data_IF_626741224713
#
_entry.id   IF_626741224713
#
_cell.length_a   1.000
_cell.length_b   1.000
_cell.length_c   1.000
_cell.angle_alpha   90.00
_cell.angle_beta   90.00
_cell.angle_gamma   90.00
#
_symmetry.space_group_name_H-M   'P 1'
#
loop_
_entity.id
_entity.type
_entity.pdbx_description
1 polymer ?
#
# COMPACT_ATOMS: atom_id res chain seq x y z
N UNK A 1 -1.82 3.22 18.56
CA UNK A 1 -1.09 4.10 17.65
C UNK A 1 -0.72 3.78 16.23
N UNK A 2 -1.12 4.32 15.07
CA UNK A 2 -1.46 3.92 13.71
C UNK A 2 0.06 4.64 13.25
N UNK A 3 1.60 3.44 13.28
CA UNK A 3 2.23 3.97 12.53
C UNK A 3 2.44 4.11 10.77
N UNK A 4 2.86 4.67 10.62
CA UNK A 4 2.82 5.54 9.11
C UNK A 4 4.28 6.47 8.47
N UNK A 5 4.97 6.32 7.88
CA UNK A 5 5.95 7.27 7.25
C UNK A 5 5.52 8.57 6.33
N UNK A 6 5.54 9.66 7.46
CA UNK A 6 5.49 10.90 6.91
C UNK A 6 6.21 11.49 5.89
N UNK A 7 6.23 11.84 4.73
CA UNK A 7 7.08 12.58 3.75
C UNK A 7 6.18 13.13 2.61
N UNK A 8 6.97 14.29 2.69
CA UNK A 8 5.92 15.91 2.03
C UNK A 8 4.25 15.87 2.51
N UNK A 9 3.93 15.66 3.65
CA UNK A 9 3.00 15.91 4.36
C UNK A 9 1.61 14.84 3.55
N UNK A 10 2.43 13.82 2.83
CA UNK A 10 1.70 12.56 2.64
C UNK A 10 1.89 11.63 3.17
N UNK A 11 0.94 10.11 3.85
CA UNK A 11 1.01 9.31 4.22
C UNK A 11 1.53 8.21 3.74
N UNK A 12 2.62 7.72 3.87
CA UNK A 12 2.98 6.15 3.17
C UNK A 12 2.92 4.68 4.23
N UNK A 13 2.99 4.08 3.70
CA UNK A 13 2.90 2.49 4.66
C UNK A 13 4.14 1.79 3.81
N UNK A 14 4.84 1.22 4.90
CA UNK A 14 5.89 -0.08 4.00
C UNK A 14 4.95 -1.33 3.74
N UNK A 15 5.78 -2.36 3.20
CA UNK A 15 4.92 -3.91 3.23
C UNK A 15 4.79 -4.17 4.78
N UNK A 16 5.34 -4.05 5.65
CA UNK A 16 5.45 -4.47 7.34
C UNK A 16 3.43 -4.34 7.31
N UNK A 17 3.44 -2.53 7.26
CA UNK A 17 2.67 -1.94 7.48
C UNK A 17 0.86 -2.08 6.92
N UNK A 18 1.63 -2.59 5.56
CA UNK A 18 0.18 -3.03 4.45
C UNK A 18 -0.49 -3.89 5.35
N UNK A 19 0.53 -5.17 5.92
CA UNK A 19 0.43 -6.65 6.20
C UNK A 19 -0.27 -6.70 6.59
N UNK A 20 0.28 -5.66 8.04
CA UNK A 20 -0.26 -5.47 9.43
C UNK A 20 -1.95 -4.73 9.16
N UNK A 21 -2.05 -3.70 8.15
CA UNK A 21 -3.58 -2.84 8.14
C UNK A 21 -4.93 -4.17 7.57
N UNK A 22 -3.82 -5.09 6.58
CA UNK A 22 -5.00 -5.42 6.25
C UNK A 22 -4.94 -6.50 6.11
N UNK A 23 -4.26 -7.25 7.50
CA UNK A 23 -4.43 -8.76 7.64
C UNK A 23 -4.09 -9.78 6.94
N UNK A 24 -2.97 -9.17 5.79
CA UNK A 24 -3.01 -10.15 4.78
C UNK A 24 -1.40 -10.69 5.18
N UNK A 25 -1.26 -11.72 4.50
CA UNK A 25 0.14 -12.70 4.34
C UNK A 25 0.93 -11.70 3.61
N UNK A 26 2.32 -12.04 3.58
CA UNK A 26 3.57 -11.64 2.59
C UNK A 26 3.11 -12.01 1.13
N UNK A 27 2.55 -13.44 0.69
CA UNK A 27 2.13 -13.79 -0.27
C UNK A 27 0.93 -13.21 -1.03
N UNK A 28 0.19 -13.22 -0.33
CA UNK A 28 -1.47 -12.23 -0.60
C UNK A 28 -0.95 -10.75 -0.58
N UNK A 29 -0.34 -10.17 -0.24
CA UNK A 29 0.33 -9.32 -0.52
C UNK A 29 1.11 -8.56 -2.25
N UNK A 30 1.80 -9.85 -2.33
CA UNK A 30 2.22 -10.07 -3.41
C UNK A 30 1.52 -10.13 -4.29
N UNK A 31 0.85 -11.30 -4.16
CA UNK A 31 -0.25 -11.30 -5.69
C UNK A 31 -1.22 -10.16 -6.06
N UNK A 32 -1.81 -9.08 -4.86
CA UNK A 32 -2.22 -8.01 -4.67
C UNK A 32 -1.63 -7.11 -5.77
N UNK A 33 -0.15 -6.97 -4.97
CA UNK A 33 0.51 -5.54 -5.50
C UNK A 33 0.74 -6.03 -7.43
N UNK A 34 0.81 -7.47 -7.61
CA UNK A 34 0.96 -8.08 -8.87
C UNK A 34 -0.33 -7.74 -9.72
N UNK A 35 -1.72 -8.54 -9.21
CA UNK A 35 -2.70 -8.38 -10.12
C UNK A 35 -2.96 -6.25 -10.17
N UNK A 36 -2.67 -5.76 -9.33
CA UNK A 36 -2.98 -4.45 -8.89
C UNK A 36 -1.50 -3.55 -9.10
N UNK A 37 -1.15 -3.03 -10.18
CA UNK A 37 -0.33 -2.25 -10.06
C UNK A 37 0.27 -1.18 -9.78
N UNK A 38 0.60 -1.02 -8.60
CA UNK A 38 0.50 0.28 -8.34
C UNK A 38 1.40 1.43 -9.09
N UNK A 39 1.19 2.98 -9.27
CA UNK A 39 1.68 3.67 -9.95
C UNK A 39 3.53 3.97 -9.48
N UNK A 40 3.95 3.48 -10.58
CA UNK A 40 5.17 3.38 -9.86
C UNK A 40 6.25 4.95 -9.19
N UNK A 41 5.48 6.03 -9.99
CA UNK A 41 5.71 7.48 -9.70
C UNK A 41 5.70 7.88 -8.26
N UNK A 42 4.70 7.47 -8.01
CA UNK A 42 4.31 7.81 -6.33
C UNK A 42 4.56 6.70 -5.17
N UNK A 43 5.57 5.68 -5.80
CA UNK A 43 6.11 4.90 -4.71
C UNK A 43 7.24 5.46 -3.97
N UNK A 44 8.05 5.69 -3.29
CA UNK A 44 9.14 6.61 -2.59
C UNK A 44 9.83 5.12 -2.15
N UNK A 45 11.08 4.84 -2.75
CA UNK A 45 12.06 3.58 -2.00
C UNK A 45 12.82 4.77 -1.27
N UNK A 46 13.12 4.20 0.12
CA UNK A 46 13.61 4.78 1.53
C UNK A 46 14.68 4.00 2.01
N UNK A 47 16.22 3.21 1.21
CA UNK A 47 16.68 2.47 1.53
C UNK A 47 16.83 1.49 1.51
N UNK A 48 15.98 0.54 2.17
CA UNK A 48 15.75 -0.68 1.19
C UNK A 48 14.16 -1.18 1.50
N UNK A 49 13.53 -0.08 1.98
CA UNK A 49 11.76 0.09 1.72
C UNK A 49 11.32 0.60 1.03
N UNK A 50 10.40 0.10 -0.05
CA UNK A 50 9.32 0.25 -0.47
C UNK A 50 8.05 0.76 0.22
N UNK A 51 7.84 1.99 0.13
CA UNK A 51 6.60 3.14 0.65
C UNK A 51 5.68 2.85 -0.31
N UNK A 52 4.69 2.75 0.05
CA UNK A 52 3.28 2.41 -0.77
C UNK A 52 2.57 3.90 -0.22
N UNK A 53 1.74 4.94 -0.72
CA UNK A 53 0.83 6.14 -0.56
C UNK A 53 -0.36 5.54 0.11
N UNK A 54 -0.39 5.76 1.12
CA UNK A 54 -1.91 5.59 1.63
C UNK A 54 -3.01 6.10 0.76
N UNK A 55 -2.84 7.14 -0.21
CA UNK A 55 -4.52 7.54 -0.65
C UNK A 55 -4.40 6.44 -2.15
N UNK A 56 -2.96 6.07 -2.60
CA UNK A 56 -3.01 4.72 -3.33
C UNK A 56 -3.64 3.31 -3.04
N UNK A 57 -3.29 3.03 -2.00
CA UNK A 57 -3.71 1.52 -1.14
C UNK A 57 -5.36 1.84 -0.83
N UNK A 58 -5.79 3.30 -0.89
CA UNK A 58 -7.09 3.09 -0.27
C UNK A 58 -7.94 3.18 -0.90
N UNK A 59 -7.68 4.45 -2.77
CA UNK A 59 -8.28 3.57 -3.80
C UNK A 59 -8.29 2.91 -4.42
N UNK A 60 -7.35 2.02 -4.25
CA UNK A 60 -7.00 0.11 -4.98
C UNK A 60 -7.77 -0.79 -4.22
N UNK A 61 -8.18 -0.18 -2.71
CA UNK A 61 -9.43 -1.18 -2.10
C UNK A 61 -10.96 -0.41 -2.19
N UNK A 62 -11.02 0.69 -2.46
CA UNK A 62 -12.19 1.05 -2.80
C UNK A 62 -12.83 0.44 -4.46
N UNK A 63 -11.95 0.66 -5.17
CA UNK A 63 -12.19 -0.15 -6.15
C UNK A 63 -12.42 -1.40 -6.50
N UNK A 64 -11.81 -1.92 -5.72
CA UNK A 64 -11.60 -3.50 -5.56
C UNK A 64 -13.07 -4.10 -5.01
N UNK A 65 -13.68 -2.92 -3.92
CA UNK A 65 -14.81 -2.82 -3.25
C UNK A 65 -15.90 -2.94 -4.21
N UNK A 66 -16.19 -1.95 -5.23
CA UNK A 66 -16.84 -1.43 -6.12
C UNK A 66 -17.40 -2.61 -7.60
N UNK A 67 -15.74 -3.72 -7.54
CA UNK A 67 -16.02 -4.27 -8.94
C UNK A 67 -16.51 -5.67 -8.10
N UNK A 68 -16.81 -6.40 -6.35
CA UNK A 68 -17.08 -7.01 -6.00
C UNK A 68 -18.90 -6.40 -5.41
N UNK A 69 -19.55 -5.53 -6.26
CA UNK A 69 -20.75 -5.26 -5.64
C UNK A 69 -21.82 -5.21 -6.76
#
# INVERSE_FOLDING_TARGET
MEIYYLIDGKKYLDGYLLREHLQLNRSEIQKLLDAYPLPKDEIVNVQNKKLFPLSTIKSLIESLLKEHE
#
